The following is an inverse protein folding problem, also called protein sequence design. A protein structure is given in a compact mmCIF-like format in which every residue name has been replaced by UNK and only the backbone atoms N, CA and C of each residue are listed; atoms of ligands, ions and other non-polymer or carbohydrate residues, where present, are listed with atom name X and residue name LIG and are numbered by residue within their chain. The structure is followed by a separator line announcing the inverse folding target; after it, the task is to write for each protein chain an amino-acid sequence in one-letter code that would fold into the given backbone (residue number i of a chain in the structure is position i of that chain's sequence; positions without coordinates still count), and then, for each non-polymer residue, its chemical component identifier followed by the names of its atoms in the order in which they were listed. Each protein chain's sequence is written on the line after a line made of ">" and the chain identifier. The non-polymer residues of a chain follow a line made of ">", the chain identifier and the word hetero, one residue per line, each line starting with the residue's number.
data_IF_185015930900
#
_entry.id   IF_185015930900
#
_cell.length_a   1.000
_cell.length_b   1.000
_cell.length_c   1.000
_cell.angle_alpha   90.00
_cell.angle_beta   90.00
_cell.angle_gamma   90.00
#
_symmetry.space_group_name_H-M   'P 1'
#
loop_
_entity.id
_entity.type
_entity.pdbx_description
1 polymer ?
#
# COMPACT_ATOMS: atom_id res chain seq x y z
N UNK A 1 16.86 23.37 -9.17
CA UNK A 1 17.13 22.03 -8.24
C UNK A 1 17.03 21.01 -8.70
N UNK A 2 16.16 20.39 -9.17
CA UNK A 2 15.97 18.92 -9.62
C UNK A 2 16.23 18.95 -10.66
N UNK A 3 16.03 19.96 -11.80
CA UNK A 3 16.78 19.74 -13.48
C UNK A 3 18.35 19.56 -13.36
N UNK A 4 18.86 19.86 -12.18
CA UNK A 4 20.56 19.82 -12.49
C UNK A 4 20.59 18.36 -11.97
N UNK A 5 19.85 17.44 -11.05
CA UNK A 5 20.08 16.54 -10.66
C UNK A 5 19.98 15.54 -11.53
N UNK A 6 18.70 15.81 -12.34
CA UNK A 6 18.32 15.09 -13.42
C UNK A 6 19.04 14.79 -14.52
N UNK A 7 20.12 15.93 -14.87
CA UNK A 7 21.40 16.21 -16.35
C UNK A 7 22.62 15.56 -16.05
N UNK A 8 22.49 15.06 -14.73
CA UNK A 8 23.88 14.60 -13.85
C UNK A 8 23.67 12.79 -13.87
N UNK A 9 22.85 12.60 -14.16
CA UNK A 9 21.94 10.92 -13.50
C UNK A 9 22.46 10.22 -15.17
N UNK A 10 23.87 9.84 -15.05
CA UNK A 10 23.97 8.81 -16.33
C UNK A 10 23.07 7.54 -16.11
N UNK A 11 22.59 7.01 -17.38
CA UNK A 11 21.33 6.23 -17.73
C UNK A 11 22.12 5.07 -16.82
N UNK A 12 21.47 5.16 -15.76
CA UNK A 12 21.34 3.63 -14.90
C UNK A 12 21.03 2.03 -15.20
N UNK A 13 22.16 2.03 -16.17
CA UNK A 13 22.42 0.52 -16.81
C UNK A 13 21.19 0.54 -17.90
N UNK A 14 20.95 1.33 -18.57
CA UNK A 14 20.30 1.63 -20.07
C UNK A 14 18.85 1.96 -19.80
N UNK A 15 18.34 2.77 -18.05
CA UNK A 15 17.12 2.94 -18.14
C UNK A 15 17.58 4.60 -18.27
N UNK A 16 16.32 4.88 -18.79
CA UNK A 16 15.56 6.59 -19.13
C UNK A 16 14.88 7.09 -17.70
N UNK A 17 15.28 8.33 -17.64
CA UNK A 17 14.43 8.72 -16.71
C UNK A 17 12.81 8.63 -16.63
N UNK A 18 12.32 8.59 -18.18
CA UNK A 18 11.33 8.46 -18.39
C UNK A 18 10.59 6.99 -17.85
N UNK A 19 11.21 6.16 -17.75
CA UNK A 19 10.89 5.02 -17.54
C UNK A 19 10.79 4.32 -16.41
N UNK A 20 11.70 5.12 -15.62
CA UNK A 20 11.68 5.19 -13.58
C UNK A 20 10.69 6.50 -13.36
N UNK A 21 10.30 7.47 -13.99
CA UNK A 21 8.98 7.76 -13.72
C UNK A 21 7.69 6.96 -14.14
N UNK A 22 8.12 6.66 -14.88
CA UNK A 22 6.62 5.84 -14.86
C UNK A 22 6.60 4.91 -14.12
N UNK A 23 7.45 3.49 -13.63
CA UNK A 23 7.43 3.01 -12.31
C UNK A 23 7.32 3.99 -11.49
N UNK A 24 7.75 4.86 -11.12
CA UNK A 24 6.92 5.58 -10.25
C UNK A 24 5.94 6.13 -9.83
N UNK A 25 5.40 6.43 -10.68
CA UNK A 25 3.81 6.88 -10.73
C UNK A 25 3.07 5.69 -10.78
N UNK A 26 3.51 4.67 -11.51
CA UNK A 26 2.87 3.59 -11.11
C UNK A 26 2.97 3.10 -9.17
N UNK A 27 4.01 2.86 -8.91
CA UNK A 27 4.12 2.95 -7.78
C UNK A 27 3.29 3.77 -6.36
N UNK A 28 2.95 4.86 -6.24
CA UNK A 28 2.63 5.89 -5.95
C UNK A 28 1.64 5.74 -5.80
N UNK A 29 0.46 5.44 -7.53
CA UNK A 29 -0.85 5.30 -7.06
C UNK A 29 -0.98 3.90 -6.42
N UNK A 30 -0.70 2.93 -6.84
CA UNK A 30 -0.56 1.22 -6.07
C UNK A 30 -0.76 1.77 -4.66
N UNK A 31 0.26 2.58 -4.10
CA UNK A 31 0.24 2.60 -2.59
C UNK A 31 -1.06 3.09 -2.21
N UNK A 32 -1.10 4.48 -2.67
CA UNK A 32 -2.34 5.32 -2.42
C UNK A 32 -3.57 4.27 -2.26
N UNK A 33 -3.89 3.12 -3.33
CA UNK A 33 -4.86 2.80 -3.34
C UNK A 33 -4.91 1.83 -1.99
N UNK A 34 -3.53 1.15 -1.83
CA UNK A 34 -3.00 0.23 -0.89
C UNK A 34 -3.57 0.90 0.65
N UNK A 35 -3.23 2.21 0.95
CA UNK A 35 -3.60 3.07 2.27
C UNK A 35 -5.28 2.73 1.94
N UNK A 36 -5.94 3.17 1.25
CA UNK A 36 -7.18 3.28 1.05
C UNK A 36 -8.10 2.35 1.73
N UNK A 37 -7.96 1.23 1.52
CA UNK A 37 -8.35 -0.09 1.35
C UNK A 37 -7.80 -0.74 2.64
N UNK A 38 -6.81 -0.69 2.87
CA UNK A 38 -5.68 -1.86 3.38
C UNK A 38 -4.97 -1.17 4.69
N UNK A 39 -5.14 -0.03 4.76
CA UNK A 39 -3.96 0.77 5.93
C UNK A 39 -4.99 0.04 7.25
N UNK A 40 -6.11 -0.38 7.73
CA UNK A 40 -6.55 -0.74 8.56
C UNK A 40 -6.12 -2.06 8.83
N UNK A 41 -5.73 -2.55 8.14
CA UNK A 41 -4.95 -4.47 8.17
C UNK A 41 -3.43 -4.68 9.39
N UNK A 42 -2.99 -3.16 8.60
CA UNK A 42 -1.59 -2.24 9.53
C UNK A 42 -1.93 -1.96 10.85
N UNK A 43 -3.02 -1.37 11.34
CA UNK A 43 -2.81 -0.92 12.48
C UNK A 43 -3.44 -2.62 12.83
N UNK A 44 -4.16 -3.89 12.91
CA UNK A 44 -4.55 -4.76 13.48
C UNK A 44 -4.48 -5.04 15.14
N UNK A 45 -2.61 -4.66 15.34
CA UNK A 45 -2.08 -4.72 16.53
C UNK A 45 -2.57 -3.87 17.42
N UNK A 46 -3.08 -2.47 17.26
CA UNK A 46 -3.49 -1.76 18.12
C UNK A 46 -5.33 -2.58 18.61
N UNK A 47 -5.71 -2.42 17.58
CA UNK A 47 -7.14 -3.56 18.13
C UNK A 47 -7.24 -4.45 18.98
N UNK A 48 -6.25 -5.65 18.51
CA UNK A 48 -5.86 -6.71 19.31
C UNK A 48 -5.40 -6.20 20.63
N UNK A 49 -4.85 -5.28 20.64
CA UNK A 49 -4.07 -5.00 21.90
C UNK A 49 -4.92 -4.25 23.35
N UNK A 50 -6.03 -3.73 22.62
CA UNK A 50 -7.07 -3.51 23.10
C UNK A 50 -8.42 -3.60 23.46
N UNK A 51 -8.31 -4.89 22.80
CA UNK A 51 -9.69 -5.97 23.46
C UNK A 51 -10.36 -5.92 21.98
N UNK A 52 -10.59 -4.86 21.22
CA UNK A 52 -11.66 -4.51 20.28
C UNK A 52 -11.69 -5.39 19.12
N UNK A 53 -10.66 -5.98 18.87
CA UNK A 53 -10.72 -7.12 17.46
C UNK A 53 -11.93 -8.03 17.98
N UNK A 54 -12.21 -8.38 19.51
CA UNK A 54 -13.14 -9.46 20.07
C UNK A 54 -15.08 -9.37 19.57
N UNK A 55 -14.76 -7.74 18.68
CA UNK A 55 -16.33 -7.27 18.58
C UNK A 55 -16.27 -7.61 16.70
N UNK A 56 -15.53 -8.07 15.99
CA UNK A 56 -15.21 -8.29 15.15
C UNK A 56 -15.66 -10.01 14.90
N UNK A 57 -15.41 -10.63 15.99
CA UNK A 57 -15.33 -12.42 15.37
C UNK A 57 -16.93 -12.65 16.05
N UNK A 58 -17.62 -12.05 17.08
CA UNK A 58 -18.88 -12.25 17.10
C UNK A 58 -20.49 -11.74 16.19
N UNK A 59 -20.39 -11.16 15.31
CA UNK A 59 -20.57 -10.35 13.96
C UNK A 59 -20.42 -11.52 12.99
N UNK A 60 -21.45 -12.11 12.28
CA UNK A 60 -22.00 -13.19 11.59
C UNK A 60 -21.53 -12.25 10.00
N UNK A 61 -20.26 -12.11 10.00
CA UNK A 61 -19.20 -11.77 8.73
C UNK A 61 -18.09 -12.10 8.66
N UNK A 62 -17.52 -12.33 7.84
CA UNK A 62 -16.08 -12.45 6.99
C UNK A 62 -15.08 -11.41 7.99
N UNK A 63 -14.38 -12.07 8.68
CA UNK A 63 -14.01 -10.96 9.88
C UNK A 63 -12.88 -10.23 9.12
N UNK A 64 -12.12 -10.85 8.16
CA UNK A 64 -11.41 -9.88 7.09
C UNK A 64 -11.95 -9.22 6.28
N UNK A 65 -12.75 -9.21 5.33
CA UNK A 65 -13.99 -8.20 5.11
C UNK A 65 -14.08 -7.19 5.62
N UNK A 66 -14.97 -7.31 7.29
CA UNK A 66 -15.37 -6.25 7.77
C UNK A 66 -14.45 -5.48 8.55
N UNK A 67 -13.44 -6.00 8.57
CA UNK A 67 -11.91 -5.53 9.52
C UNK A 67 -11.17 -4.52 8.19
N UNK A 68 -10.97 -4.91 7.28
CA UNK A 68 -10.47 -4.28 6.24
C UNK A 68 -11.20 -3.25 5.48
N UNK A 69 -12.34 -2.92 5.35
CA UNK A 69 -12.98 -2.11 4.49
C UNK A 69 -13.78 -1.41 5.56
N UNK A 70 -14.32 -1.66 7.10
CA UNK A 70 -14.73 -1.05 7.90
C UNK A 70 -14.68 0.57 7.80
N UNK A 71 -13.08 0.82 7.59
CA UNK A 71 -12.76 3.06 7.43
C UNK A 71 -12.15 2.63 6.42
N UNK A 72 -12.39 3.35 5.51
CA UNK A 72 -12.42 4.25 4.18
C UNK A 72 -11.46 5.17 4.81
N UNK A 73 -10.08 5.09 4.32
CA UNK A 73 -9.23 6.20 4.29
C UNK A 73 -9.00 7.07 3.38
N UNK A 74 -8.77 8.36 3.83
CA UNK A 74 -8.91 9.58 2.78
C UNK A 74 -7.43 9.95 2.48
N UNK A 75 -6.53 9.64 3.66
CA UNK A 75 -5.42 10.01 3.26
C UNK A 75 -4.56 9.78 2.02
N UNK A 76 -5.23 8.32 1.38
CA UNK A 76 -4.48 7.58 0.46
C UNK A 76 -4.60 8.54 -0.54
N UNK A 77 -5.25 9.44 -1.30
CA UNK A 77 -6.34 10.47 -2.22
C UNK A 77 -4.80 11.36 -2.08
N UNK A 78 -3.77 11.79 -1.12
CA UNK A 78 -2.92 12.66 -1.20
C UNK A 78 -1.58 12.15 -1.74
N UNK A 79 -1.52 10.57 -2.11
CA UNK A 79 -0.42 9.79 -3.11
C UNK A 79 -1.19 9.78 -4.07
N UNK A 80 -2.56 9.21 -4.50
CA UNK A 80 -3.18 8.98 -5.94
C UNK A 80 -3.21 10.22 -6.70
N UNK A 81 -3.55 11.24 -6.34
CA UNK A 81 -3.60 12.60 -6.73
C UNK A 81 -1.78 12.84 -7.96
N UNK A 82 -0.95 13.04 -6.96
CA UNK A 82 0.52 12.84 -7.53
C UNK A 82 0.44 12.33 -8.43
N UNK A 83 0.44 10.74 -7.91
CA UNK A 83 0.78 9.58 -8.65
C UNK A 83 0.40 9.84 -9.89
N UNK A 84 -1.35 10.02 -10.08
CA UNK A 84 -1.68 10.20 -11.37
C UNK A 84 -0.95 10.90 -12.25
N UNK A 85 -0.86 12.49 -11.84
CA UNK A 85 -0.22 13.59 -12.11
C UNK A 85 1.08 12.83 -12.92
N UNK A 86 2.22 12.43 -11.93
CA UNK A 86 3.10 11.66 -12.27
C UNK A 86 3.04 10.85 -13.80
N UNK A 87 2.55 9.75 -13.36
CA UNK A 87 1.83 8.55 -14.49
C UNK A 87 1.78 9.39 -15.69
N UNK A 88 0.72 10.27 -15.72
CA UNK A 88 0.25 10.53 -17.33
C UNK A 88 1.46 11.50 -17.56
N UNK A 89 2.26 12.67 -16.93
CA UNK A 89 3.53 13.35 -17.55
C UNK A 89 4.54 12.24 -18.03
N UNK A 90 4.70 10.85 -17.26
CA UNK A 90 5.55 9.80 -17.98
C UNK A 90 5.02 9.13 -19.19
N UNK A 91 3.87 8.83 -19.43
CA UNK A 91 2.77 8.58 -20.48
C UNK A 91 3.67 9.28 -21.88
N UNK A 92 3.19 10.67 -21.80
CA UNK A 92 3.08 11.43 -22.44
C UNK A 92 5.04 11.73 -23.14
N UNK A 93 6.12 11.26 -22.02
CA UNK A 93 7.12 11.24 -22.52
C UNK A 93 8.01 9.77 -22.43
N UNK A 94 7.80 8.84 -22.15
CA UNK A 94 7.83 7.92 -23.23
C UNK A 94 7.31 7.70 -24.39
N UNK A 95 6.52 8.09 -24.86
CA UNK A 95 5.71 8.37 -26.35
C UNK A 95 4.62 6.75 -26.05
N UNK A 96 4.55 6.20 -25.40
CA UNK A 96 3.52 4.72 -24.95
C UNK A 96 1.99 5.72 -25.92
N UNK A 97 1.50 4.46 -26.82
CA UNK A 97 0.19 4.81 -27.17
C UNK A 97 -0.51 4.85 -26.53
N UNK A 98 -1.58 5.71 -26.48
CA UNK A 98 -2.82 5.23 -25.85
C UNK A 98 -3.80 4.45 -26.39
N UNK A 99 -3.65 3.28 -26.13
CA UNK A 99 -4.13 2.10 -26.66
C UNK A 99 -5.13 1.55 -25.58
N UNK A 100 -6.31 0.65 -25.98
CA UNK A 100 -7.04 0.45 -24.85
C UNK A 100 -6.65 -0.94 -24.07
N UNK A 101 -5.98 -1.30 -24.93
CA UNK A 101 -5.22 -2.59 -24.38
C UNK A 101 -3.71 -2.25 -23.38
N UNK A 102 -3.23 -0.71 -23.72
CA UNK A 102 -2.34 -0.40 -22.80
C UNK A 102 -3.10 0.62 -21.47
N UNK A 103 -3.88 0.89 -21.34
CA UNK A 103 -4.69 1.15 -20.43
C UNK A 103 -4.97 -0.23 -19.30
N UNK A 104 -5.64 -0.98 -20.13
CA UNK A 104 -5.82 -1.94 -19.62
C UNK A 104 -4.87 -2.77 -18.70
N UNK A 105 -3.41 -2.85 -19.14
CA UNK A 105 -1.99 -3.69 -18.90
C UNK A 105 -1.94 -2.72 -17.91
N UNK A 106 -2.12 -1.29 -17.55
CA UNK A 106 -1.46 -0.06 -16.72
C UNK A 106 -2.66 -0.48 -15.06
N UNK A 107 -3.84 -0.64 -15.66
CA UNK A 107 -4.98 -0.62 -14.24
C UNK A 107 -4.08 -2.23 -13.59
N UNK A 108 -4.57 -3.15 -14.61
CA UNK A 108 -4.12 -4.64 -13.92
C UNK A 108 -3.04 -4.55 -13.44
N UNK A 109 -1.43 -3.53 -13.23
CA UNK A 109 -0.28 -3.66 -12.69
C UNK A 109 -0.80 -2.85 -11.23
N UNK A 110 -1.69 -1.63 -11.47
CA UNK A 110 -2.16 -1.29 -10.04
C UNK A 110 -2.73 -1.76 -9.31
N UNK A 111 -3.59 -2.37 -9.33
CA UNK A 111 -4.49 -3.54 -9.01
C UNK A 111 -3.72 -4.69 -8.30
N UNK A 112 -3.24 -5.51 -9.19
CA UNK A 112 -2.22 -6.21 -8.62
C UNK A 112 -1.09 -6.04 -7.46
N UNK A 113 -0.35 -4.67 -7.95
CA UNK A 113 0.37 -4.23 -6.88
C UNK A 113 -0.36 -3.52 -5.61
N UNK A 114 -1.87 -3.08 -5.65
CA UNK A 114 -2.38 -2.91 -4.53
C UNK A 114 -2.91 -4.13 -3.83
N UNK A 115 -3.19 -4.79 -4.31
CA UNK A 115 -3.65 -6.41 -3.68
C UNK A 115 -2.16 -6.79 -3.07
N UNK A 116 -0.93 -7.10 -3.35
CA UNK A 116 0.23 -7.12 -3.33
C UNK A 116 0.63 -6.87 -1.92
N UNK A 117 0.71 -5.50 -1.71
CA UNK A 117 0.59 -4.15 -0.47
C UNK A 117 -0.38 -4.69 0.17
N UNK A 118 -1.18 -4.74 0.36
CA UNK A 118 -2.42 -5.23 1.14
C UNK A 118 -2.11 -6.52 1.68
N UNK A 119 -1.41 -7.37 1.01
CA UNK A 119 -1.25 -8.90 1.57
C UNK A 119 -0.24 -8.74 2.86
N UNK A 120 0.90 -7.60 2.22
CA UNK A 120 1.63 -7.62 3.37
C UNK A 120 1.28 -7.26 4.89
N UNK A 121 0.71 -5.86 4.47
CA UNK A 121 -0.25 -5.70 5.30
C UNK A 121 -0.75 -6.63 6.32
N UNK A 122 -1.77 -6.77 5.61
CA UNK A 122 -2.22 -8.15 6.22
C UNK A 122 -1.26 -9.27 7.38
N UNK A 123 0.20 -9.58 6.56
CA UNK A 123 0.53 -10.38 7.22
C UNK A 123 1.77 -10.23 8.38
N UNK A 124 2.03 -8.34 8.19
CA UNK A 124 2.54 -8.13 9.27
C UNK A 124 1.41 -7.66 10.39
N UNK A 125 0.48 -7.39 10.15
CA UNK A 125 -0.70 -7.33 11.26
C UNK A 125 -1.01 -8.36 11.69
N UNK A 126 -1.18 -9.58 11.06
CA UNK A 126 -1.57 -10.82 11.95
C UNK A 126 -0.51 -11.25 12.44
N UNK A 127 1.00 -10.73 12.71
CA UNK A 127 1.56 -11.00 13.94
C UNK A 127 1.47 -10.12 15.28
N UNK A 128 0.73 -9.34 15.15
CA UNK A 128 0.26 -9.05 16.38
C UNK A 128 -0.47 -9.99 17.45
N UNK A 129 -1.40 -10.96 16.70
CA UNK A 129 -1.87 -12.14 17.92
C UNK A 129 -0.80 -12.83 18.23
N UNK A 130 0.13 -13.06 17.95
CA UNK A 130 1.39 -13.93 18.61
C UNK A 130 2.51 -13.22 19.18
N UNK A 131 2.36 -11.90 18.99
CA UNK A 131 3.82 -10.83 19.74
C UNK A 131 3.16 -10.63 21.34
N UNK A 132 1.20 -10.22 20.87
CA UNK A 132 0.78 -10.19 22.39
C UNK A 132 0.52 -11.50 23.47
N UNK A 133 1.02 -12.27 22.88
CA UNK A 133 0.89 -13.60 23.70
C UNK A 133 1.71 -13.50 24.48
N UNK A 134 3.58 -13.24 23.50
CA UNK A 134 4.66 -13.20 24.80
C UNK A 134 4.86 -12.02 25.55
N UNK A 135 3.76 -11.04 25.05
CA UNK A 135 4.45 -9.79 26.02
C UNK A 135 3.62 -10.19 27.07
N UNK A 136 2.24 -10.67 27.25
CA UNK A 136 1.42 -11.35 28.66
C UNK A 136 2.59 -12.27 29.18
N UNK A 137 3.03 -12.91 28.61
CA UNK A 137 3.83 -13.52 28.99
C UNK A 137 4.69 -13.46 30.37
N UNK A 138 5.63 -12.44 29.61
CA UNK A 138 6.60 -11.92 30.12
C UNK A 138 5.91 -10.84 31.86
N UNK A 139 4.94 -10.17 31.66
CA UNK A 139 4.41 -9.40 32.65
C UNK A 139 4.16 -10.16 33.68
N UNK A 140 3.49 -11.68 33.53
CA UNK A 140 3.62 -12.69 34.69
C UNK A 140 4.53 -12.97 34.96
N UNK A 141 5.73 -13.72 34.30
CA UNK A 141 6.94 -13.24 35.19
C UNK A 141 7.74 -12.06 35.38
N UNK A 142 7.14 -11.27 35.47
CA UNK A 142 7.81 -9.92 36.71
C UNK A 142 6.78 -9.55 37.61
N UNK A 143 5.90 -10.64 37.66
CA UNK A 143 4.62 -10.48 38.83
C UNK A 143 5.32 -11.65 39.55
N UNK A 144 6.07 -12.31 39.69
CA UNK A 144 6.42 -13.52 40.51
C UNK A 144 7.95 -13.16 41.28
#
# INVERSE_FOLDING_TARGET
>A
MIKIVIQNFQPLNGWQFQEISFLYGLSIVSHGLSIVFFIQTWRMDWFVTNGQFDMYLIRPLNVFFQFSFQYFNFIGFTDIIPGIIILLYAINLTGVTISIINILKILLVIIGATFLRGAIYTIIGSMAFWIKRSNKLIEINLLI
#
